data_IF_698033870803
#
_entry.id   IF_698033870803
#
_cell.length_a   1.000
_cell.length_b   1.000
_cell.length_c   1.000
_cell.angle_alpha   90.00
_cell.angle_beta   90.00
_cell.angle_gamma   90.00
#
_symmetry.space_group_name_H-M   'P 1'
#
loop_
_entity.id
_entity.type
_entity.pdbx_description
1 polymer ?
#
# COMPACT_ATOMS: atom_id res chain seq x y z
N UNK A 1 -12.46 -0.22 0.38
CA UNK A 1 -11.93 0.61 -0.75
C UNK A 1 -10.65 0.15 -0.80
N UNK A 2 -10.50 -1.50 -1.12
CA UNK A 2 -9.62 -2.03 -1.76
C UNK A 2 -8.58 -1.51 -0.94
N UNK A 3 -7.31 -2.61 -0.90
CA UNK A 3 -5.93 -2.52 -0.29
C UNK A 3 -4.97 -1.53 -0.84
N UNK A 4 -4.60 -1.09 0.07
CA UNK A 4 -3.19 0.28 0.38
C UNK A 4 -4.32 1.27 -0.23
N UNK A 5 -5.62 1.35 -0.25
CA UNK A 5 -6.78 2.17 0.25
C UNK A 5 -6.56 3.02 -1.44
N UNK A 6 -5.51 3.30 -2.01
CA UNK A 6 -5.68 3.91 -3.72
C UNK A 6 -5.44 2.77 -4.72
N UNK A 7 -5.65 1.71 -4.28
CA UNK A 7 -5.61 0.18 -5.61
C UNK A 7 -7.07 0.62 -6.33
N UNK A 8 -6.96 0.22 -7.67
CA UNK A 8 -7.68 -0.25 -8.48
C UNK A 8 -8.42 1.31 -8.57
N UNK A 9 -8.39 2.65 -8.59
CA UNK A 9 -8.86 3.93 -8.34
C UNK A 9 -10.21 3.98 -7.66
N UNK A 10 -10.73 2.90 -7.05
CA UNK A 10 -11.83 2.71 -5.84
C UNK A 10 -12.21 3.99 -4.71
N UNK A 11 -11.45 4.89 -4.82
CA UNK A 11 -11.34 6.23 -3.63
C UNK A 11 -12.24 7.48 -4.91
N UNK A 12 -11.66 7.51 -5.88
CA UNK A 12 -12.42 7.93 -6.71
C UNK A 12 -13.85 7.61 -6.88
N UNK A 13 -14.09 6.67 -7.10
CA UNK A 13 -15.80 6.46 -7.11
C UNK A 13 -16.42 6.37 -5.76
N UNK A 14 -15.83 6.84 -4.91
CA UNK A 14 -15.61 6.81 -3.41
C UNK A 14 -16.40 8.59 -3.43
N UNK A 15 -15.09 9.18 -3.82
CA UNK A 15 -15.46 10.52 -3.78
C UNK A 15 -16.58 11.21 -4.59
N UNK A 16 -17.05 10.59 -5.65
CA UNK A 16 -17.80 11.12 -6.84
C UNK A 16 -19.09 10.38 -5.95
N UNK A 17 -19.13 9.74 -5.71
CA UNK A 17 -20.88 8.86 -4.83
C UNK A 17 -20.91 10.13 -3.64
N UNK A 18 -19.57 10.50 -2.81
CA UNK A 18 -19.49 11.59 -1.92
C UNK A 18 -20.54 12.82 -2.59
N UNK A 19 -20.07 13.31 -3.38
CA UNK A 19 -20.61 14.39 -3.83
C UNK A 19 -21.38 14.24 -4.51
N UNK A 20 -21.43 13.53 -5.57
CA UNK A 20 -23.32 13.25 -5.86
C UNK A 20 -24.39 12.89 -4.89
N UNK A 21 -24.31 12.68 -4.10
CA UNK A 21 -25.06 11.32 -3.12
C UNK A 21 -25.23 11.90 -2.02
N UNK A 22 -24.19 12.07 -1.14
CA UNK A 22 -24.08 12.74 0.31
C UNK A 22 -25.15 13.71 0.89
N UNK A 23 -25.85 13.57 1.31
CA UNK A 23 -26.83 14.46 1.62
C UNK A 23 -26.12 15.99 2.47
N UNK A 24 -26.60 17.32 2.86
CA UNK A 24 -25.55 18.26 3.55
C UNK A 24 -25.48 17.81 5.11
N UNK A 25 -24.55 17.59 6.13
CA UNK A 25 -24.65 16.75 7.05
C UNK A 25 -24.86 15.84 7.42
N UNK A 26 -24.28 15.23 6.13
CA UNK A 26 -24.31 13.29 6.23
C UNK A 26 -23.08 12.87 6.51
N UNK A 27 -22.88 11.68 6.86
CA UNK A 27 -21.92 11.04 7.56
C UNK A 27 -21.09 10.12 6.87
N UNK A 28 -19.99 9.82 6.50
CA UNK A 28 -18.89 9.04 5.80
C UNK A 28 -18.73 7.72 6.54
N UNK A 29 -18.56 6.68 6.63
CA UNK A 29 -17.57 5.66 7.06
C UNK A 29 -17.00 4.65 6.43
N UNK A 30 -15.68 4.85 6.06
CA UNK A 30 -14.82 5.97 7.13
C UNK A 30 -15.10 6.98 6.64
N UNK A 31 -14.39 8.33 7.64
CA UNK A 31 -14.37 9.47 7.05
C UNK A 31 -13.03 10.04 7.05
N UNK A 32 -11.82 9.14 7.34
CA UNK A 32 -10.34 9.44 7.42
C UNK A 32 -9.88 8.27 6.93
N UNK A 33 -8.64 8.31 6.05
CA UNK A 33 -8.04 7.25 5.85
C UNK A 33 -6.29 7.95 5.84
N UNK A 34 -5.26 6.58 6.58
CA UNK A 34 -3.99 7.07 6.45
C UNK A 34 -3.04 6.06 5.74
N UNK A 35 -2.24 6.10 5.26
CA UNK A 35 -0.82 5.31 4.85
C UNK A 35 0.33 5.52 5.71
N UNK A 36 0.62 4.41 6.59
CA UNK A 36 2.34 4.15 6.99
C UNK A 36 3.04 3.50 6.61
N UNK A 37 4.03 4.11 6.85
CA UNK A 37 5.64 3.60 5.87
C UNK A 37 6.16 2.86 7.38
N UNK A 38 6.79 1.80 7.23
CA UNK A 38 7.67 1.09 8.30
C UNK A 38 8.76 0.45 7.44
N UNK A 39 9.77 -0.24 8.41
CA UNK A 39 10.08 -1.16 7.46
C UNK A 39 10.51 -2.59 8.35
N UNK A 40 10.23 -3.54 7.76
CA UNK A 40 10.38 -5.05 7.93
C UNK A 40 11.86 -6.18 7.64
N UNK A 41 11.92 -6.78 8.43
CA UNK A 41 12.83 -7.92 8.69
C UNK A 41 12.12 -9.14 8.12
N UNK A 42 12.26 -9.90 6.54
CA UNK A 42 11.94 -11.37 6.81
C UNK A 42 12.69 -11.85 5.69
N UNK A 43 13.70 -12.14 6.65
CA UNK A 43 14.66 -13.43 5.77
C UNK A 43 14.24 -14.42 4.78
N UNK A 44 12.74 -15.13 5.54
CA UNK A 44 12.15 -16.24 4.69
C UNK A 44 11.39 -15.64 3.73
N UNK A 45 11.14 -14.93 3.54
CA UNK A 45 10.62 -14.00 2.62
C UNK A 45 11.41 -14.03 1.52
N UNK A 46 12.48 -13.23 1.91
CA UNK A 46 13.55 -12.70 0.64
C UNK A 46 14.16 -13.89 0.38
N UNK A 47 14.05 -15.04 1.09
CA UNK A 47 14.96 -15.99 0.37
C UNK A 47 14.07 -17.12 -0.18
N UNK A 48 12.98 -16.73 -0.43
CA UNK A 48 11.73 -17.81 -0.98
C UNK A 48 11.45 -17.26 -2.36
N UNK A 49 11.43 -15.81 -2.27
CA UNK A 49 11.19 -14.76 -3.10
C UNK A 49 12.13 -14.44 -4.37
N UNK A 50 12.74 -14.18 -3.56
CA UNK A 50 14.44 -13.47 -4.69
C UNK A 50 15.19 -14.54 -4.13
N UNK A 51 15.73 -15.32 -3.12
CA UNK A 51 16.69 -16.14 -3.22
C UNK A 51 16.37 -17.25 -4.21
N UNK A 52 14.78 -17.71 -4.39
CA UNK A 52 14.12 -18.85 -5.45
C UNK A 52 15.12 -18.52 -6.69
N UNK A 53 15.48 -17.77 -7.47
CA UNK A 53 16.23 -17.58 -8.67
C UNK A 53 17.23 -17.96 -8.77
N UNK A 54 17.95 -17.83 -7.87
CA UNK A 54 19.53 -18.35 -7.91
C UNK A 54 19.27 -20.23 -8.19
N UNK A 55 18.42 -20.84 -8.10
CA UNK A 55 18.46 -22.31 -8.08
C UNK A 55 17.17 -22.67 -8.61
N UNK A 56 16.47 -22.24 -10.06
CA UNK A 56 15.12 -22.37 -10.62
C UNK A 56 15.08 -24.47 -10.88
N UNK A 57 14.70 -25.54 -9.92
CA UNK A 57 14.69 -26.43 -10.28
C UNK A 57 16.64 -27.02 -11.34
N UNK A 58 17.47 -26.31 -10.78
CA UNK A 58 18.84 -26.69 -11.27
C UNK A 58 19.73 -25.24 -12.40
N UNK A 59 18.78 -24.89 -12.69
CA UNK A 59 18.64 -23.96 -13.27
C UNK A 59 19.28 -22.35 -13.07
N UNK A 60 20.03 -21.70 -12.85
CA UNK A 60 20.45 -20.73 -12.59
C UNK A 60 19.70 -19.28 -13.36
N UNK A 61 18.79 -18.85 -12.41
CA UNK A 61 17.76 -17.82 -13.04
C UNK A 61 18.25 -16.09 -12.53
N UNK A 62 18.99 -16.32 -11.84
CA UNK A 62 19.41 -14.99 -10.57
C UNK A 62 19.07 -13.85 -11.51
N UNK A 63 19.25 -13.32 -13.06
CA UNK A 63 19.13 -12.71 -14.01
C UNK A 63 17.62 -11.91 -13.67
N UNK A 64 16.83 -12.74 -12.53
CA UNK A 64 15.30 -12.33 -12.73
C UNK A 64 15.34 -11.75 -11.43
N UNK A 65 15.68 -11.69 -9.76
CA UNK A 65 16.17 -11.24 -8.82
C UNK A 65 15.52 -9.87 -8.81
N UNK A 66 16.52 -8.92 -10.14
CA UNK A 66 16.35 -7.74 -10.12
C UNK A 66 14.45 -7.17 -10.71
N UNK A 67 14.13 -7.95 -11.19
CA UNK A 67 12.75 -7.90 -11.45
C UNK A 67 11.97 -8.22 -10.54
N UNK A 68 12.05 -9.12 -9.89
CA UNK A 68 11.39 -9.66 -8.71
C UNK A 68 11.43 -9.02 -7.37
N UNK A 69 12.78 -7.97 -7.11
CA UNK A 69 12.41 -7.10 -6.17
C UNK A 69 11.85 -5.97 -6.11
N UNK A 70 11.26 -5.36 -7.90
CA UNK A 70 10.27 -4.33 -8.26
C UNK A 70 9.12 -4.86 -8.01
N UNK A 71 8.73 -6.04 -7.98
CA UNK A 71 7.08 -6.50 -7.84
C UNK A 71 6.69 -6.02 -6.70
N UNK A 72 5.52 -5.53 -6.00
CA UNK A 72 4.88 -4.92 -4.86
C UNK A 72 4.73 -6.52 -4.45
N UNK A 73 4.33 -6.90 -3.23
CA UNK A 73 3.98 -7.92 -2.57
C UNK A 73 2.32 -7.32 -1.76
N UNK A 74 1.63 -7.70 -1.77
CA UNK A 74 0.88 -7.52 -0.68
C UNK A 74 0.20 -8.86 -0.13
N UNK A 75 0.52 -8.82 1.00
CA UNK A 75 0.71 -9.98 2.28
C UNK A 75 0.40 -9.37 3.98
N UNK A 76 0.28 -10.49 4.52
CA UNK A 76 0.13 -10.00 6.09
C UNK A 76 1.40 -10.42 6.64
N UNK A 77 1.86 -9.40 7.15
CA UNK A 77 3.14 -8.95 7.63
C UNK A 77 2.94 -9.42 9.62
N UNK A 78 3.72 -9.98 10.20
CA UNK A 78 3.87 -10.43 11.48
C UNK A 78 4.41 -8.86 11.91
N UNK A 79 3.76 -8.89 13.44
CA UNK A 79 4.18 -7.49 14.14
C UNK A 79 6.10 -7.40 14.58
N UNK A 80 6.30 -8.75 14.96
CA UNK A 80 7.61 -8.89 14.85
C UNK A 80 8.81 -8.96 14.04
N UNK A 81 7.95 -8.59 12.93
CA UNK A 81 9.11 -8.35 11.73
C UNK A 81 9.07 -6.87 11.43
N UNK A 82 8.46 -6.05 12.41
CA UNK A 82 8.33 -4.54 11.78
C UNK A 82 9.39 -4.39 12.94
N UNK A 83 10.73 -3.67 12.55
CA UNK A 83 12.01 -3.33 12.42
C UNK A 83 11.96 -1.71 12.89
N UNK A 84 11.40 -0.92 12.86
CA UNK A 84 11.24 0.34 12.72
C UNK A 84 10.27 1.26 13.02
N UNK A 85 10.23 2.12 13.88
CA UNK A 85 8.62 3.08 14.40
C UNK A 85 7.73 3.22 12.80
N UNK A 86 6.37 3.40 12.62
CA UNK A 86 5.59 4.03 11.72
C UNK A 86 5.63 5.18 11.23
N UNK A 87 5.70 5.67 10.20
CA UNK A 87 5.71 7.21 9.76
C UNK A 87 4.77 7.43 9.15
N UNK A 88 4.05 7.95 9.69
CA UNK A 88 2.90 8.46 8.72
C UNK A 88 2.89 9.21 7.38
N UNK A 89 2.85 8.78 6.41
CA UNK A 89 3.20 9.70 5.18
C UNK A 89 1.94 10.16 4.31
N UNK A 90 0.67 9.92 4.56
CA UNK A 90 -0.46 10.31 4.20
C UNK A 90 -1.73 10.25 5.27
N UNK A 91 -2.28 11.16 5.32
CA UNK A 91 -3.52 11.46 6.17
C UNK A 91 -4.51 11.97 5.05
N UNK A 92 -5.43 11.46 5.32
CA UNK A 92 -7.12 11.97 4.48
C UNK A 92 -8.10 11.96 5.07
N UNK A 93 -8.58 13.20 4.87
CA UNK A 93 -9.86 13.39 5.05
C UNK A 93 -11.00 13.37 4.20
N UNK A 94 -11.56 11.97 4.16
CA UNK A 94 -12.65 11.82 3.02
C UNK A 94 -14.07 12.63 2.93
N UNK A 95 -14.09 13.40 3.96
CA UNK A 95 -15.58 14.19 3.76
C UNK A 95 -15.12 15.52 2.73
N UNK A 96 -13.75 16.01 2.91
CA UNK A 96 -13.57 17.21 2.74
C UNK A 96 -12.38 17.07 1.06
N UNK A 97 -11.87 15.98 1.13
CA UNK A 97 -10.76 15.91 0.02
C UNK A 97 -11.27 15.92 -1.12
N UNK A 98 -10.51 16.30 -1.96
CA UNK A 98 -10.92 16.65 -3.86
C UNK A 98 -9.79 15.52 -4.40
N UNK A 99 -10.11 14.82 -5.13
CA UNK A 99 -9.60 13.97 -6.28
C UNK A 99 -7.70 14.18 -6.38
N UNK A 100 -7.94 15.03 -6.34
CA UNK A 100 -6.46 16.11 -6.33
C UNK A 100 -5.58 15.66 -5.52
N UNK A 101 -5.70 15.35 -4.37
CA UNK A 101 -5.14 15.35 -3.28
C UNK A 101 -4.80 13.93 -3.11
N UNK A 102 -5.10 12.83 -4.17
CA UNK A 102 -4.89 11.33 -3.80
C UNK A 102 -3.06 11.37 -4.73
N UNK A 103 -2.87 12.57 -5.29
CA UNK A 103 -1.58 12.59 -5.71
C UNK A 103 -0.64 13.14 -5.12
N UNK A 104 0.40 12.65 -3.93
CA UNK A 104 0.79 13.51 -3.14
C UNK A 104 2.69 13.07 -3.10
N UNK A 105 3.00 14.10 -2.26
CA UNK A 105 4.69 13.69 -1.58
C UNK A 105 4.82 13.61 -0.87
N UNK A 106 5.86 12.52 -0.12
CA UNK A 106 6.09 13.45 1.18
C UNK A 106 7.00 12.83 1.66
N UNK A 107 7.95 13.59 2.38
CA UNK A 107 8.94 12.60 3.65
C UNK A 107 8.77 11.93 4.74
N UNK A 108 10.29 10.70 4.58
CA UNK A 108 10.04 9.88 5.96
C UNK A 108 11.26 10.00 6.57
#
# INVERSE_FOLDING_TARGET
MGYFLLYESMLDSVLWARDKYLAPGGKMLPDRAQIYLATIEDEQYKNQKIGFWNNVYGVNMSCMSAAAMKEPLIDMVEADMINSNACMILDLDLVKMKKEDVEFASEY
#
